data_IF_216815429605
#
_entry.id   IF_216815429605
#
_cell.length_a   1.000
_cell.length_b   1.000
_cell.length_c   1.000
_cell.angle_alpha   90.00
_cell.angle_beta   90.00
_cell.angle_gamma   90.00
#
_symmetry.space_group_name_H-M   'P 1'
#
loop_
_entity.id
_entity.type
_entity.pdbx_description
1 polymer ?
#
# COMPACT_ATOMS: atom_id res chain seq x y z
N UNK A 1 23.74 -12.48 4.74
CA UNK A 1 22.18 -13.03 4.19
C UNK A 1 21.87 -12.84 2.94
N UNK A 2 21.65 -13.59 2.03
CA UNK A 2 20.71 -12.80 1.40
C UNK A 2 19.48 -12.52 0.92
N UNK A 3 18.84 -11.43 0.82
CA UNK A 3 17.35 -10.88 0.71
C UNK A 3 16.75 -11.99 0.26
N UNK A 4 15.04 -12.74 0.95
CA UNK A 4 14.52 -13.22 -0.11
C UNK A 4 14.01 -12.93 -1.14
N UNK A 5 13.68 -13.66 -2.28
CA UNK A 5 13.65 -12.94 -3.61
C UNK A 5 12.20 -12.81 -3.65
N UNK A 6 11.83 -11.40 -3.48
CA UNK A 6 9.96 -11.69 -3.34
C UNK A 6 9.81 -11.67 -4.64
N UNK A 7 8.29 -11.78 -5.35
CA UNK A 7 7.98 -11.87 -6.75
C UNK A 7 7.82 -10.78 -7.10
N UNK A 8 8.30 -10.10 -8.32
CA UNK A 8 8.75 -8.57 -9.55
C UNK A 8 7.41 -7.79 -8.68
N UNK A 9 6.19 -8.24 -8.69
CA UNK A 9 5.17 -7.02 -8.15
C UNK A 9 5.41 -6.39 -6.79
N UNK A 10 5.80 -7.82 -5.73
CA UNK A 10 5.87 -7.47 -4.14
C UNK A 10 7.20 -6.86 -4.08
N UNK A 11 8.47 -7.22 -4.82
CA UNK A 11 9.34 -6.37 -4.92
C UNK A 11 9.29 -4.96 -4.90
N UNK A 12 9.02 -4.61 -6.19
CA UNK A 12 8.04 -3.48 -6.35
C UNK A 12 7.90 -2.20 -5.10
N UNK A 13 7.26 -3.08 -5.08
CA UNK A 13 6.12 -2.47 -3.84
C UNK A 13 6.83 -2.42 -2.39
N UNK A 14 7.50 -3.47 -2.59
CA UNK A 14 8.66 -3.39 -0.72
C UNK A 14 9.27 -2.19 -1.23
N UNK A 15 10.66 -2.17 -2.60
CA UNK A 15 11.15 -1.09 -2.79
C UNK A 15 10.90 0.33 -2.39
N UNK A 16 9.58 0.64 -2.70
CA UNK A 16 8.73 2.02 -3.00
C UNK A 16 8.24 2.32 -1.49
N UNK A 17 8.04 1.36 -0.65
CA UNK A 17 7.52 1.53 1.01
C UNK A 17 8.80 1.48 1.93
N UNK A 18 9.43 0.56 1.57
CA UNK A 18 10.73 0.19 2.49
C UNK A 18 11.32 1.94 2.97
N UNK A 19 11.72 2.83 2.16
CA UNK A 19 12.47 4.13 2.79
C UNK A 19 12.11 4.65 3.49
N UNK A 20 10.12 4.40 3.66
CA UNK A 20 9.29 5.59 4.40
C UNK A 20 9.33 5.09 5.81
N UNK A 21 9.59 3.77 6.19
CA UNK A 21 9.54 2.56 6.89
C UNK A 21 9.71 3.59 8.74
N UNK A 22 10.80 4.42 8.50
CA UNK A 22 10.67 4.86 9.96
C UNK A 22 11.58 4.11 10.89
N UNK A 23 10.75 3.59 11.73
CA UNK A 23 11.60 3.21 13.14
C UNK A 23 10.41 1.53 13.07
N UNK A 24 9.87 1.43 11.75
CA UNK A 24 9.23 -0.07 11.74
C UNK A 24 10.23 -0.43 11.24
N UNK A 25 10.20 -2.00 12.27
CA UNK A 25 10.64 -3.48 11.79
C UNK A 25 10.55 -4.03 10.17
N UNK A 26 11.80 -4.09 9.65
CA UNK A 26 11.93 -4.91 8.15
C UNK A 26 10.47 -5.87 8.12
N UNK A 27 10.26 -6.77 8.75
CA UNK A 27 8.95 -7.62 9.34
C UNK A 27 7.66 -6.96 8.66
N UNK A 28 7.66 -5.94 9.33
CA UNK A 28 6.65 -5.13 9.39
C UNK A 28 6.45 -4.76 7.64
N UNK A 29 7.79 -4.08 7.23
CA UNK A 29 7.32 -3.30 5.86
C UNK A 29 7.09 -5.29 5.25
N UNK A 30 7.60 -5.77 4.47
CA UNK A 30 7.63 -7.52 4.05
C UNK A 30 6.28 -7.38 4.29
N UNK A 31 5.57 -7.62 5.58
CA UNK A 31 3.61 -7.72 5.89
C UNK A 31 3.17 -6.59 4.79
N UNK A 32 3.69 -5.64 5.00
CA UNK A 32 2.75 -4.55 4.78
C UNK A 32 2.91 -4.64 3.21
N UNK A 33 4.18 -5.01 2.44
CA UNK A 33 4.10 -5.16 0.83
C UNK A 33 3.47 -6.37 0.23
N UNK A 34 2.99 -7.27 0.79
CA UNK A 34 2.87 -8.85 0.45
C UNK A 34 0.82 -8.37 0.61
N UNK A 35 0.83 -7.29 1.97
CA UNK A 35 -1.04 -7.22 1.51
C UNK A 35 -1.36 -6.13 0.70
N UNK A 36 -0.19 -5.79 0.42
CA UNK A 36 -0.81 -4.03 -0.90
C UNK A 36 -0.72 -5.07 -2.29
N UNK A 37 0.04 -5.79 -2.52
CA UNK A 37 0.23 -7.11 -3.50
C UNK A 37 -0.74 -8.18 -3.37
N UNK A 38 -1.37 -8.00 -2.32
CA UNK A 38 -3.15 -9.15 -2.36
C UNK A 38 -4.13 -7.94 -2.96
N UNK A 39 -4.03 -7.23 -2.86
CA UNK A 39 -4.77 -5.57 -2.68
C UNK A 39 -5.16 -5.74 -4.14
N UNK A 40 -3.66 -5.20 -4.94
CA UNK A 40 -3.53 -4.92 -6.05
C UNK A 40 -4.02 -5.93 -6.96
N UNK A 41 -3.64 -7.26 -6.62
CA UNK A 41 -4.87 -8.43 -7.42
C UNK A 41 -5.58 -8.59 -7.24
N UNK A 42 -6.43 -8.07 -6.55
CA UNK A 42 -7.68 -8.75 -6.13
C UNK A 42 -8.35 -7.28 -7.35
N UNK A 43 -7.69 -6.00 -7.38
CA UNK A 43 -8.48 -5.23 -7.88
C UNK A 43 -8.24 -5.24 -9.39
N UNK A 44 -7.00 -5.50 -9.99
CA UNK A 44 -6.31 -5.31 -11.47
C UNK A 44 -6.12 -7.09 -11.79
N UNK A 45 -6.40 -7.71 -10.96
CA UNK A 45 -6.48 -9.49 -11.67
C UNK A 45 -4.95 -9.88 -11.73
N UNK A 46 -4.96 -11.37 -11.55
CA UNK A 46 -3.55 -12.08 -11.31
C UNK A 46 -2.37 -11.64 -11.63
N UNK A 47 -2.51 -10.89 -13.69
CA UNK A 47 -1.58 -10.33 -14.42
C UNK A 47 -0.96 -9.14 -13.82
N UNK A 48 -1.73 -8.19 -13.02
CA UNK A 48 -0.97 -7.14 -12.86
C UNK A 48 0.52 -7.15 -12.82
N UNK A 49 1.04 -6.13 -13.54
CA UNK A 49 1.97 -5.54 -13.83
C UNK A 49 3.00 -4.64 -12.67
N UNK A 50 4.42 -4.89 -12.08
CA UNK A 50 5.22 -3.92 -11.43
C UNK A 50 4.87 -2.67 -11.59
N UNK A 51 4.98 -1.96 -13.09
CA UNK A 51 4.67 -0.89 -13.66
C UNK A 51 2.93 -0.69 -14.14
N UNK A 52 2.53 -1.12 -13.67
CA UNK A 52 0.98 -0.72 -13.57
C UNK A 52 0.66 -0.26 -11.52
N UNK A 53 1.70 -0.15 -11.06
CA UNK A 53 1.61 0.21 -9.90
C UNK A 53 2.26 1.15 -9.09
N UNK A 54 2.12 2.53 -8.82
CA UNK A 54 2.98 3.71 -8.65
C UNK A 54 2.42 3.82 -6.91
N UNK A 55 3.19 4.78 -6.27
CA UNK A 55 3.08 5.04 -4.85
C UNK A 55 3.17 6.46 -5.14
N UNK A 56 2.33 7.40 -4.30
CA UNK A 56 2.34 9.01 -3.83
C UNK A 56 2.57 9.00 -2.33
N UNK A 57 3.99 10.06 -1.81
CA UNK A 57 3.73 10.04 -0.63
C UNK A 57 4.40 11.78 -0.40
N UNK A 58 3.71 12.69 0.16
CA UNK A 58 3.38 14.01 0.32
C UNK A 58 3.05 14.75 1.45
N UNK A 59 3.95 15.34 1.77
CA UNK A 59 3.45 15.91 2.90
C UNK A 59 1.95 16.72 2.52
N UNK A 60 1.03 16.94 3.93
CA UNK A 60 0.01 18.14 3.01
C UNK A 60 0.46 18.92 4.50
N UNK A 61 -0.66 20.33 4.07
CA UNK A 61 -0.47 21.28 4.79
C UNK A 61 -1.76 21.57 5.35
N UNK A 62 -1.89 21.45 6.28
CA UNK A 62 -3.19 22.76 6.72
C UNK A 62 -3.16 24.19 6.79
N UNK A 63 -4.09 24.89 7.08
CA UNK A 63 -4.73 26.62 7.17
C UNK A 63 -3.53 26.71 8.14
N UNK A 64 -3.33 26.54 9.11
CA UNK A 64 -2.43 26.68 10.39
C UNK A 64 -0.65 26.43 10.25
N UNK A 65 -0.34 26.31 9.06
CA UNK A 65 0.99 25.27 8.48
C UNK A 65 1.39 23.83 9.32
N UNK A 66 0.32 23.29 9.86
CA UNK A 66 0.51 21.75 10.63
C UNK A 66 0.25 21.03 9.19
N UNK A 67 2.12 19.91 9.50
CA UNK A 67 2.36 18.85 8.65
C UNK A 67 1.78 17.77 8.55
N UNK A 68 0.84 17.27 8.07
CA UNK A 68 0.36 15.83 7.78
C UNK A 68 1.42 15.06 6.87
N UNK A 69 1.35 13.65 6.23
CA UNK A 69 1.60 12.67 5.66
C UNK A 69 0.14 12.19 5.03
N UNK A 70 0.59 12.09 3.21
CA UNK A 70 -0.60 11.27 2.80
C UNK A 70 0.78 10.19 1.89
N UNK A 71 -0.06 8.81 2.17
CA UNK A 71 0.29 7.80 1.16
C UNK A 71 -0.72 7.48 0.48
N UNK A 72 -0.61 6.84 -1.11
CA UNK A 72 -1.30 6.43 -1.93
C UNK A 72 -0.65 5.32 -2.32
N UNK A 73 -1.23 4.16 -2.89
CA UNK A 73 -1.33 3.39 -4.15
C UNK A 73 -2.47 3.39 -5.11
N UNK A 74 -1.64 3.46 -5.96
CA UNK A 74 -2.64 3.55 -7.75
C UNK A 74 -2.07 2.48 -8.29
N UNK A 75 -3.27 1.74 -9.11
CA UNK A 75 -2.95 0.99 -9.98
C UNK A 75 -3.74 1.32 -10.93
N UNK A 76 -3.00 1.40 -12.12
CA UNK A 76 -2.89 1.66 -13.56
C UNK A 76 -4.00 0.97 -14.18
N UNK A 77 -5.13 1.45 -14.91
CA UNK A 77 -6.09 0.22 -15.43
C UNK A 77 -6.15 0.41 -16.97
N UNK A 78 -5.63 1.47 -17.48
CA UNK A 78 -5.24 2.03 -18.65
C UNK A 78 -4.96 3.19 -18.82
N UNK A 79 -4.35 3.76 -20.22
CA UNK A 79 -3.90 5.30 -20.37
C UNK A 79 -4.94 6.48 -19.76
N UNK A 80 -4.69 6.92 -18.78
CA UNK A 80 -4.91 8.07 -17.64
C UNK A 80 -6.18 7.66 -17.11
N UNK A 81 -5.98 5.69 -16.62
CA UNK A 81 -7.30 5.00 -15.96
C UNK A 81 -6.44 4.77 -14.61
N UNK A 82 -6.87 5.54 -13.38
CA UNK A 82 -5.93 4.79 -12.59
C UNK A 82 -7.19 4.63 -11.47
N UNK A 83 -7.03 4.13 -10.29
CA UNK A 83 -7.71 3.41 -9.08
C UNK A 83 -7.13 3.79 -7.56
N UNK A 84 -7.65 3.80 -6.92
CA UNK A 84 -6.76 4.28 -5.38
C UNK A 84 -7.24 2.55 -4.95
N UNK A 85 -5.87 1.69 -4.88
CA UNK A 85 -5.96 0.62 -4.04
C UNK A 85 -5.64 0.88 -2.08
N UNK A 86 -5.43 1.80 -1.92
CA UNK A 86 -5.14 1.67 -0.66
C UNK A 86 -4.67 3.63 -0.29
N UNK A 87 -4.89 3.86 0.75
CA UNK A 87 -4.78 5.18 1.22
C UNK A 87 -4.89 5.56 2.40
N UNK A 88 -3.88 6.72 2.68
CA UNK A 88 -4.16 7.24 4.23
C UNK A 88 -3.84 8.66 4.41
N UNK A 89 -4.08 9.36 4.86
CA UNK A 89 -3.67 10.46 5.40
C UNK A 89 -3.51 10.74 6.92
N UNK A 90 -1.98 10.76 7.84
CA UNK A 90 -1.46 10.53 9.03
C UNK A 90 -1.64 12.00 9.41
N UNK A 91 -1.85 12.43 10.42
CA UNK A 91 -1.92 13.75 11.22
C UNK A 91 -0.91 13.50 12.16
N UNK A 92 0.08 14.46 12.29
CA UNK A 92 1.20 14.60 13.24
C UNK A 92 1.82 13.17 13.93
N UNK A 93 3.27 13.69 13.96
CA UNK A 93 4.41 12.25 14.78
C UNK A 93 4.60 10.88 14.16
N UNK A 94 3.48 10.48 14.25
CA UNK A 94 3.34 8.71 13.63
C UNK A 94 3.83 8.88 12.00
N UNK A 95 4.73 7.74 11.79
CA UNK A 95 5.13 7.51 10.23
C UNK A 95 4.00 7.30 9.63
N UNK A 96 3.90 7.85 8.63
CA UNK A 96 3.01 7.57 7.51
C UNK A 96 2.80 5.83 7.03
N UNK A 97 3.77 5.48 7.19
CA UNK A 97 3.68 3.91 6.98
C UNK A 97 3.18 3.21 8.37
N UNK A 98 3.11 3.32 9.24
CA UNK A 98 2.15 2.93 10.66
C UNK A 98 0.46 2.79 10.23
N UNK A 99 0.03 3.85 9.59
CA UNK A 99 -1.28 4.51 9.20
C UNK A 99 -1.54 3.45 7.68
N UNK A 100 -0.67 3.70 7.12
CA UNK A 100 -0.64 2.98 5.55
C UNK A 100 -1.21 1.35 5.64
N UNK A 101 -0.08 1.04 7.04
CA UNK A 101 -0.08 -0.43 7.48
C UNK A 101 -1.43 -0.61 8.05
N UNK A 102 -1.62 -0.25 9.12
CA UNK A 102 -3.45 0.07 9.70
C UNK A 102 -4.29 0.29 8.57
N UNK A 103 -4.64 0.92 7.72
CA UNK A 103 -5.35 0.97 6.49
C UNK A 103 -5.07 -0.27 5.87
N UNK A 104 -3.66 -0.64 4.87
CA UNK A 104 -3.96 -1.79 4.00
C UNK A 104 -4.49 -3.36 4.87
N UNK A 105 -4.46 -3.76 6.35
CA UNK A 105 -5.03 -4.59 7.01
C UNK A 105 -6.40 -4.49 6.92
N UNK A 106 -7.08 -3.24 7.43
CA UNK A 106 -8.65 -3.11 7.17
C UNK A 106 -8.85 -3.57 5.63
N UNK A 107 -8.49 -3.22 4.70
CA UNK A 107 -8.77 -3.49 3.72
C UNK A 107 -8.72 -4.88 2.99
N UNK A 108 -7.65 -5.09 3.14
CA UNK A 108 -7.42 -7.14 3.61
C UNK A 108 -8.44 -8.01 3.96
N UNK A 109 -8.55 -7.35 5.89
CA UNK A 109 -9.98 -7.81 6.23
C UNK A 109 -10.94 -8.00 5.40
N UNK A 110 -11.57 -6.64 4.82
CA UNK A 110 -12.89 -6.44 4.47
C UNK A 110 -12.95 -6.77 2.94
N UNK A 111 -11.91 -7.23 1.87
CA UNK A 111 -12.16 -7.83 0.84
C UNK A 111 -11.80 -9.49 1.43
N UNK A 112 -11.35 -10.16 2.19
CA UNK A 112 -11.59 -11.32 2.87
C UNK A 112 -13.54 -11.87 2.88
N UNK A 113 -13.73 -10.48 4.01
CA UNK A 113 -14.98 -11.28 4.25
C UNK A 113 -16.14 -11.38 3.21
N UNK A 114 -15.87 -10.05 2.28
CA UNK A 114 -16.78 -9.50 1.05
C UNK A 114 -16.85 -11.00 0.50
N UNK A 115 -15.25 -12.20 0.73
CA UNK A 115 -15.62 -13.19 -0.32
C UNK A 115 -16.10 -14.27 0.68
N UNK A 116 -16.22 -14.30 1.65
CA UNK A 116 -17.40 -15.18 2.55
C UNK A 116 -18.41 -15.17 2.69
N UNK A 117 -19.18 -14.04 2.29
CA UNK A 117 -20.48 -13.93 1.93
C UNK A 117 -20.92 -14.22 0.70
N UNK A 118 -19.90 -15.00 0.14
CA UNK A 118 -20.41 -15.45 -1.65
C UNK A 118 -20.39 -16.86 -1.67
N UNK A 119 -20.23 -17.59 -0.44
CA UNK A 119 -19.77 -19.07 -0.64
C UNK A 119 -21.51 -19.83 0.00
N UNK A 120 -21.78 -20.35 -0.71
CA UNK A 120 -23.07 -21.38 -0.54
C UNK A 120 -22.94 -22.23 0.71
#
# INVERSE_FOLDING_TARGET
MSAPTLPKLEQHIYNAINPYRGDLQEQTILATASNITFLVKCSGGPNVEASGVSFTFVNVYDQDNSVGHRATVWLHTGPKDFKVVAGTTAVWRDTIMYDLNREVEKLVDNALEARYVVLP
#
